data_IF_523959368269
#
_entry.id   IF_523959368269
#
_cell.length_a   1.000
_cell.length_b   1.000
_cell.length_c   1.000
_cell.angle_alpha   90.00
_cell.angle_beta   90.00
_cell.angle_gamma   90.00
#
_symmetry.space_group_name_H-M   'P 1'
#
loop_
_entity.id
_entity.type
_entity.pdbx_description
1 polymer ?
#
# COMPACT_ATOMS: atom_id res chain seq x y z
N UNK A 1 39.35 -67.00 -2.51
CA UNK A 1 38.14 -66.75 -2.57
C UNK A 1 37.75 -65.24 -1.64
N UNK A 2 38.77 -64.25 -2.13
CA UNK A 2 38.22 -63.30 -1.11
C UNK A 2 37.34 -61.93 -2.36
N UNK A 3 36.04 -62.04 -1.59
CA UNK A 3 35.24 -60.96 -2.20
C UNK A 3 35.26 -59.38 -2.08
N UNK A 4 35.18 -58.99 -3.43
CA UNK A 4 35.34 -57.17 -3.45
C UNK A 4 34.02 -56.68 -3.37
N UNK A 5 34.08 -55.78 -2.13
CA UNK A 5 32.62 -55.13 -1.88
C UNK A 5 32.68 -53.81 -2.64
N UNK A 6 31.87 -54.08 -3.89
CA UNK A 6 31.32 -52.72 -4.22
C UNK A 6 30.51 -51.45 -3.67
N UNK A 7 31.08 -50.76 -3.42
CA UNK A 7 30.19 -49.23 -2.31
C UNK A 7 29.82 -48.43 -3.70
N UNK A 8 28.39 -48.49 -3.59
CA UNK A 8 27.28 -47.43 -4.93
C UNK A 8 27.46 -46.09 -4.43
N UNK A 9 27.91 -45.28 -4.75
CA UNK A 9 27.36 -44.29 -4.58
C UNK A 9 26.58 -43.16 -4.85
N UNK A 10 25.71 -43.19 -4.51
CA UNK A 10 23.91 -42.49 -4.26
C UNK A 10 24.60 -41.17 -4.42
N UNK A 11 24.06 -40.52 -5.99
CA UNK A 11 24.20 -39.18 -6.03
C UNK A 11 22.88 -38.44 -5.79
N UNK A 12 22.75 -37.39 -4.51
CA UNK A 12 21.62 -37.11 -4.54
C UNK A 12 21.45 -35.65 -5.43
N UNK A 13 20.97 -35.18 -6.48
CA UNK A 13 20.88 -34.01 -7.43
C UNK A 13 19.76 -33.18 -6.86
N UNK A 14 20.02 -31.92 -5.77
CA UNK A 14 19.04 -31.10 -5.56
C UNK A 14 19.07 -30.07 -6.56
N UNK A 15 17.47 -30.46 -7.28
CA UNK A 15 16.74 -29.64 -7.70
C UNK A 15 16.29 -28.44 -7.29
N UNK A 16 17.07 -26.91 -7.97
CA UNK A 16 16.49 -25.77 -7.35
C UNK A 16 15.24 -25.07 -8.25
N UNK A 17 14.12 -24.91 -7.91
CA UNK A 17 13.41 -24.14 -8.46
C UNK A 17 13.50 -22.73 -8.27
N UNK A 18 13.41 -21.71 -9.04
CA UNK A 18 13.67 -20.44 -8.66
C UNK A 18 11.75 -20.12 -9.16
N UNK A 19 11.00 -19.81 -8.20
CA UNK A 19 9.67 -19.10 -8.28
C UNK A 19 9.82 -17.26 -8.87
N UNK A 20 9.89 -17.44 -10.25
CA UNK A 20 9.38 -16.50 -10.85
C UNK A 20 7.88 -15.53 -9.89
N UNK A 21 7.91 -14.44 -9.38
CA UNK A 21 6.79 -13.29 -9.51
C UNK A 21 5.98 -13.55 -10.04
N UNK A 22 4.45 -14.18 -9.73
CA UNK A 22 3.54 -13.77 -10.43
C UNK A 22 3.20 -12.52 -10.84
N UNK A 23 3.05 -12.59 -11.84
CA UNK A 23 2.69 -10.85 -12.49
C UNK A 23 1.58 -10.44 -12.09
N UNK A 24 1.59 -9.52 -11.28
CA UNK A 24 0.01 -9.63 -10.87
C UNK A 24 -0.53 -8.13 -11.63
N UNK A 25 -1.50 -8.94 -12.58
CA UNK A 25 -1.39 -7.67 -13.75
C UNK A 25 -2.32 -8.10 -14.90
N UNK A 26 -3.82 -8.23 -14.38
CA UNK A 26 -5.12 -8.73 -15.33
C UNK A 26 -5.92 -8.02 -14.69
N UNK A 27 -5.57 -6.99 -14.20
CA UNK A 27 -6.85 -5.43 -13.77
C UNK A 27 -7.10 -4.91 -15.47
N UNK A 28 -8.74 -5.55 -15.60
CA UNK A 28 -9.70 -4.67 -16.72
C UNK A 28 -9.76 -3.10 -16.54
N UNK A 29 -9.56 -2.40 -17.32
CA UNK A 29 -9.97 -0.70 -17.02
C UNK A 29 -10.73 -0.35 -18.35
N UNK A 30 -11.05 0.54 -18.06
CA UNK A 30 -12.13 1.06 -19.29
C UNK A 30 -10.52 2.28 -20.31
N UNK A 31 -10.68 2.48 -20.86
CA UNK A 31 -10.02 3.59 -21.65
C UNK A 31 -10.81 5.02 -22.13
N UNK A 32 -10.78 5.86 -22.43
CA UNK A 32 -11.07 6.93 -23.21
C UNK A 32 -12.71 6.67 -24.56
N UNK A 33 -12.13 5.25 -25.18
CA UNK A 33 -13.29 5.04 -26.11
C UNK A 33 -14.24 4.59 -25.68
N UNK A 34 -14.14 4.24 -24.35
CA UNK A 34 -15.02 3.05 -23.37
C UNK A 34 -15.06 1.43 -23.93
N UNK A 35 -13.68 1.36 -24.34
CA UNK A 35 -13.46 -0.29 -24.22
C UNK A 35 -12.70 -1.01 -23.17
N UNK A 36 -13.10 -2.26 -22.78
CA UNK A 36 -12.06 -2.86 -22.00
C UNK A 36 -10.79 -3.03 -22.50
N UNK A 37 -9.58 -2.48 -21.66
CA UNK A 37 -8.45 -2.52 -22.03
C UNK A 37 -7.42 -3.56 -20.73
N UNK A 38 -6.98 -3.85 -21.05
CA UNK A 38 -6.20 -4.17 -20.10
C UNK A 38 -4.62 -3.28 -19.27
N UNK A 39 -4.88 -2.81 -17.85
CA UNK A 39 -4.08 -2.01 -17.27
C UNK A 39 -2.28 -2.01 -17.86
N UNK A 40 -1.75 -2.74 -18.53
CA UNK A 40 -0.43 -2.93 -18.71
C UNK A 40 -0.29 -2.43 -20.24
N UNK A 41 -1.60 -2.71 -20.55
CA UNK A 41 -1.15 -2.06 -22.02
C UNK A 41 -1.67 -0.65 -22.57
N UNK A 42 -2.09 0.32 -21.39
CA UNK A 42 -2.28 1.25 -21.47
C UNK A 42 -0.88 2.88 -21.51
N UNK A 43 -0.85 2.57 -22.75
CA UNK A 43 0.48 3.81 -22.68
C UNK A 43 0.60 5.15 -21.50
N UNK A 44 -0.73 5.38 -20.89
CA UNK A 44 -0.60 6.17 -19.85
C UNK A 44 -1.20 5.73 -18.94
N UNK A 45 -0.63 6.03 -17.36
CA UNK A 45 -1.14 5.42 -16.23
C UNK A 45 -2.47 5.93 -15.98
N UNK A 46 -3.30 4.67 -15.33
CA UNK A 46 -4.52 5.01 -14.93
C UNK A 46 -4.97 5.78 -14.07
N UNK A 47 -5.99 7.20 -14.50
CA UNK A 47 -5.90 7.81 -13.07
C UNK A 47 -5.78 7.11 -11.67
N UNK A 48 -5.15 7.33 -10.62
CA UNK A 48 -5.45 6.98 -9.73
C UNK A 48 -6.60 8.03 -8.89
N UNK A 49 -8.11 6.91 -8.54
CA UNK A 49 -8.66 8.05 -8.53
C UNK A 49 -9.18 8.51 -6.59
N UNK A 50 -8.18 8.50 -5.79
CA UNK A 50 -7.58 8.59 -5.27
C UNK A 50 -7.22 9.84 -5.13
N UNK A 51 -6.63 10.64 -6.24
CA UNK A 51 -5.42 11.78 -6.92
C UNK A 51 -6.50 12.85 -6.36
N UNK A 52 -7.17 13.86 -5.52
CA UNK A 52 -7.46 14.72 -5.07
C UNK A 52 -6.56 16.37 -5.58
N UNK A 53 -7.25 16.90 -6.28
CA UNK A 53 -6.07 18.14 -5.91
C UNK A 53 -6.47 18.80 -5.20
N UNK A 54 -6.03 18.66 -4.14
CA UNK A 54 -6.01 19.49 -2.73
C UNK A 54 -5.80 21.37 -3.00
N UNK A 55 -5.84 22.23 -2.87
CA UNK A 55 -5.32 23.64 -2.69
C UNK A 55 -4.59 23.83 -1.20
N UNK A 56 -3.56 24.28 -1.43
CA UNK A 56 -2.97 25.23 -0.20
C UNK A 56 -3.64 26.12 1.05
N UNK A 57 -4.86 26.60 0.36
CA UNK A 57 -5.72 27.30 1.26
C UNK A 57 -6.76 26.34 2.43
N UNK A 58 -6.67 25.23 2.12
CA UNK A 58 -7.36 24.22 3.45
C UNK A 58 -6.77 24.52 4.71
N UNK A 59 -7.51 24.17 6.11
CA UNK A 59 -7.42 24.04 7.23
C UNK A 59 -6.63 22.62 7.74
N UNK A 60 -5.39 22.88 8.64
CA UNK A 60 -5.37 21.55 9.23
C UNK A 60 -6.62 20.89 9.86
N UNK A 61 -6.14 19.40 10.03
CA UNK A 61 -7.65 18.83 10.80
C UNK A 61 -6.92 17.88 11.56
N UNK A 62 -7.41 17.55 12.82
CA UNK A 62 -6.91 16.29 13.32
C UNK A 62 -8.12 15.41 13.63
N UNK A 63 -7.64 14.20 13.37
CA UNK A 63 -8.77 12.99 13.11
C UNK A 63 -8.00 11.71 13.83
N UNK A 64 -8.51 10.96 14.10
CA UNK A 64 -8.68 9.31 15.00
C UNK A 64 -8.96 8.60 13.78
N UNK A 65 -8.43 7.48 14.13
CA UNK A 65 -8.56 6.20 13.19
C UNK A 65 -8.73 5.22 14.23
N UNK A 66 -9.12 5.29 15.23
CA UNK A 66 -8.91 4.01 16.52
C UNK A 66 -8.26 3.55 16.98
N UNK A 67 -6.38 4.16 16.23
CA UNK A 67 -5.04 3.53 17.07
C UNK A 67 -4.45 4.88 17.43
N UNK A 68 -4.55 5.87 17.21
CA UNK A 68 -3.87 6.95 16.69
C UNK A 68 -4.60 8.39 16.13
N UNK A 69 -3.84 9.79 16.45
CA UNK A 69 -4.31 10.93 16.30
C UNK A 69 -3.29 11.10 15.15
N UNK A 70 -3.92 11.54 14.33
CA UNK A 70 -2.70 12.62 13.40
C UNK A 70 -3.62 14.37 12.47
N UNK A 71 -2.58 14.88 12.57
CA UNK A 71 -2.68 16.21 11.91
C UNK A 71 -2.68 16.46 10.82
N UNK A 72 -3.66 16.36 9.57
CA UNK A 72 -3.59 16.25 8.57
C UNK A 72 -3.53 17.78 8.57
N UNK A 73 -2.73 18.25 7.20
CA UNK A 73 -2.56 19.34 6.07
C UNK A 73 -3.68 19.81 5.88
N UNK A 74 -4.87 19.13 5.37
CA UNK A 74 -6.38 19.51 4.82
C UNK A 74 -7.43 17.93 4.75
N UNK A 75 -8.23 18.63 4.92
CA UNK A 75 -9.67 17.49 4.92
C UNK A 75 -9.27 16.89 3.53
N UNK A 76 -8.67 17.83 2.14
CA UNK A 76 -8.45 17.13 1.34
C UNK A 76 -7.82 16.12 1.05
N UNK A 77 -6.48 15.56 1.90
CA UNK A 77 -5.34 14.99 2.19
C UNK A 77 -6.06 14.16 2.58
N UNK A 78 -6.53 14.44 3.95
CA UNK A 78 -7.27 13.38 4.73
C UNK A 78 -8.07 11.89 4.01
N UNK A 79 -9.18 13.30 3.20
CA UNK A 79 -9.46 12.05 2.07
C UNK A 79 -9.33 11.61 1.02
N UNK A 80 -8.03 11.90 0.48
CA UNK A 80 -7.11 10.96 -0.21
C UNK A 80 -7.01 10.15 0.25
N UNK A 81 -6.38 10.14 1.66
CA UNK A 81 -5.99 9.05 2.22
C UNK A 81 -6.64 7.76 2.74
N UNK A 82 -8.05 8.32 2.95
CA UNK A 82 -8.93 7.77 3.83
C UNK A 82 -9.30 6.70 1.95
N UNK A 83 -9.64 7.31 0.75
CA UNK A 83 -9.97 6.53 -0.34
C UNK A 83 -8.94 5.47 -0.42
N UNK A 84 -7.30 6.24 -0.56
CA UNK A 84 -6.52 4.66 -0.60
C UNK A 84 -6.69 3.49 0.46
N UNK A 85 -7.06 3.88 1.62
CA UNK A 85 -6.98 2.99 2.95
C UNK A 85 -8.42 2.99 3.30
N UNK A 86 -9.12 1.76 2.35
CA UNK A 86 -10.29 2.21 3.24
C UNK A 86 -10.58 1.04 4.65
N UNK A 87 -9.39 0.69 4.81
CA UNK A 87 -9.36 -0.23 6.31
C UNK A 87 -8.64 0.23 7.55
N UNK A 88 -8.18 1.56 7.18
CA UNK A 88 -7.10 2.37 8.42
C UNK A 88 -8.00 4.22 8.06
N UNK A 89 -9.23 4.29 8.01
CA UNK A 89 -9.61 5.54 7.82
C UNK A 89 -9.55 6.23 9.18
N UNK A 90 -9.21 7.83 8.55
CA UNK A 90 -9.49 8.47 10.06
C UNK A 90 -10.51 9.13 9.70
N UNK A 91 -11.22 9.30 10.64
CA UNK A 91 -12.41 10.78 11.40
C UNK A 91 -11.98 11.80 12.32
N UNK A 92 -12.37 13.19 11.47
CA UNK A 92 -12.29 14.16 12.13
C UNK A 92 -13.16 14.62 13.56
N UNK A 93 -11.67 14.87 14.25
CA UNK A 93 -12.35 15.32 15.46
C UNK A 93 -12.13 16.68 16.36
N UNK A 94 -11.87 16.92 17.32
CA UNK A 94 -11.23 18.25 17.55
C UNK A 94 -10.08 18.58 17.74
N UNK A 95 -9.19 19.70 17.04
CA UNK A 95 -8.41 19.98 16.20
C UNK A 95 -7.38 19.73 17.81
N UNK A 96 -8.00 20.53 19.48
CA UNK A 96 -6.97 19.93 20.27
C UNK A 96 -6.22 19.21 21.02
N UNK A 97 -7.32 17.92 20.68
CA UNK A 97 -6.81 16.63 20.47
C UNK A 97 -5.29 16.13 19.94
N UNK A 98 -5.12 16.58 18.95
CA UNK A 98 -3.50 16.58 18.24
C UNK A 98 -2.84 17.31 19.01
N UNK A 99 -3.13 18.51 19.70
CA UNK A 99 -2.07 19.16 20.39
C UNK A 99 -1.91 18.55 22.29
N UNK A 100 -2.48 18.24 22.59
CA UNK A 100 -3.15 17.33 23.78
C UNK A 100 -2.34 15.86 23.91
N UNK A 101 -1.66 15.93 24.94
CA UNK A 101 -0.75 14.69 24.88
C UNK A 101 -1.23 13.53 25.41
N UNK A 102 -2.55 13.61 25.08
CA UNK A 102 -4.03 12.60 26.46
C UNK A 102 -3.50 11.29 25.35
N UNK A 103 -3.56 11.31 24.08
CA UNK A 103 -3.81 10.22 23.21
C UNK A 103 -2.73 10.30 22.29
N UNK A 104 -2.05 8.99 21.75
CA UNK A 104 -1.28 8.58 21.05
C UNK A 104 -1.15 9.16 19.67
N UNK A 105 0.07 10.59 19.58
CA UNK A 105 0.12 10.58 18.31
C UNK A 105 0.37 9.43 17.15
N UNK A 106 0.25 9.21 16.12
CA UNK A 106 1.05 8.33 15.08
C UNK A 106 2.02 8.08 14.80
N UNK A 107 2.94 7.44 14.84
CA UNK A 107 4.30 6.79 14.97
C UNK A 107 5.26 7.21 13.94
N UNK A 108 6.59 7.67 13.63
CA UNK A 108 7.37 8.32 12.62
C UNK A 108 6.73 7.84 11.31
N UNK A 109 6.73 6.05 11.56
CA UNK A 109 6.18 4.87 10.57
C UNK A 109 5.44 5.00 10.16
N UNK A 110 4.30 4.97 10.48
CA UNK A 110 2.82 5.03 10.69
C UNK A 110 2.59 6.77 9.43
N UNK A 111 3.25 7.83 10.22
CA UNK A 111 3.22 8.92 9.01
C UNK A 111 3.80 8.83 8.03
N UNK A 112 5.27 8.08 7.70
CA UNK A 112 5.54 7.72 6.55
C UNK A 112 4.72 7.18 5.68
N UNK A 113 4.10 6.12 5.97
CA UNK A 113 2.87 5.34 5.24
C UNK A 113 1.40 6.39 4.77
N UNK A 114 1.64 7.51 5.63
CA UNK A 114 0.32 8.57 5.50
C UNK A 114 1.28 9.47 3.98
N UNK A 115 2.24 9.58 3.51
CA UNK A 115 2.73 10.49 2.92
C UNK A 115 3.19 11.92 3.39
N UNK A 116 3.14 12.05 4.96
CA UNK A 116 3.02 13.36 5.47
C UNK A 116 4.59 13.48 6.56
#
# INVERSE_FOLDING_TARGET
RSLYTLSALVTLTVVSASVLPAKRSHLPAVNAQGEMVWLDELSHPVPDKCDFSCTNQDVNVCAHNGQCLQMFTSRCTMAAYNCRNPQKRFNIVENYKCTQGYVPLCSPEERKELGI
#
